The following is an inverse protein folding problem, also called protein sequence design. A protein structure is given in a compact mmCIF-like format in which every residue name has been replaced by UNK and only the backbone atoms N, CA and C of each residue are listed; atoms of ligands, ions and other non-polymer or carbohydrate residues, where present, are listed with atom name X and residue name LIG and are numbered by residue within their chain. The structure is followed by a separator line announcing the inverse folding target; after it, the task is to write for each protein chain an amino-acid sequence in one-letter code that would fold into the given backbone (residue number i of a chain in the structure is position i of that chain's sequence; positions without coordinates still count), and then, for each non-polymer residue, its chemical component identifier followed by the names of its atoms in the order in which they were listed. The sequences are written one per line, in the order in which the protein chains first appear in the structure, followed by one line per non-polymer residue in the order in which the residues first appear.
data_IF_491795404509
#
_entry.id   IF_491795404509
#
_cell.length_a   1.000
_cell.length_b   1.000
_cell.length_c   1.000
_cell.angle_alpha   90.00
_cell.angle_beta   90.00
_cell.angle_gamma   90.00
#
_symmetry.space_group_name_H-M   'P 1'
#
loop_
_entity.id
_entity.type
_entity.pdbx_description
1 polymer ?
#
# COMPACT_ATOMS: atom_id res chain seq x y z
N UNK A 1 11.82 17.68 -1.88
CA UNK A 1 11.30 17.20 -1.28
C UNK A 1 10.03 16.07 -2.32
N UNK A 2 10.24 14.83 -2.00
CA UNK A 2 9.33 13.70 -2.57
C UNK A 2 8.10 13.66 -1.63
N UNK A 3 7.12 13.23 -2.36
CA UNK A 3 6.40 12.07 -1.08
C UNK A 3 5.11 11.56 -2.34
N UNK A 4 4.33 10.45 -1.52
CA UNK A 4 4.06 9.39 -2.43
C UNK A 4 2.30 8.79 -1.53
N UNK A 5 2.12 8.12 -2.32
CA UNK A 5 1.43 7.34 -1.77
C UNK A 5 0.69 5.85 -2.40
N UNK A 6 0.71 4.61 -1.55
CA UNK A 6 0.65 3.45 -2.19
C UNK A 6 -0.59 2.78 -1.68
N UNK A 7 -0.90 1.43 -2.17
CA UNK A 7 -2.28 1.16 -1.74
C UNK A 7 -1.85 -0.44 -1.66
N UNK A 8 -2.06 -1.02 -0.63
CA UNK A 8 -1.31 -2.74 -0.15
C UNK A 8 -2.62 -2.94 -0.10
N UNK A 9 -3.07 -4.62 -0.75
CA UNK A 9 -4.49 -5.27 -0.88
C UNK A 9 -3.81 -6.66 -0.44
N UNK A 10 -4.95 -7.02 0.27
CA UNK A 10 -4.74 -8.44 1.02
C UNK A 10 -4.89 -9.53 0.16
N UNK A 11 -4.85 -9.29 -1.52
CA UNK A 11 -5.41 -10.30 -2.60
C UNK A 11 -3.63 -10.98 -2.96
N UNK A 12 -3.08 -9.48 -2.51
CA UNK A 12 -1.65 -10.45 -2.79
C UNK A 12 -1.66 -10.33 -4.38
N UNK A 13 -1.83 -9.15 -5.02
CA UNK A 13 -1.10 -8.84 -6.23
C UNK A 13 0.04 -8.64 -6.76
N UNK A 14 1.32 -9.75 -6.40
CA UNK A 14 2.11 -10.02 -6.52
C UNK A 14 2.80 -10.08 -8.33
N UNK A 15 3.44 -8.91 -8.63
CA UNK A 15 3.76 -8.80 -10.28
C UNK A 15 4.38 -10.52 -10.53
N UNK A 16 2.98 -11.42 -10.90
CA UNK A 16 3.50 -12.60 -11.21
C UNK A 16 5.04 -13.20 -12.03
N UNK A 17 5.38 -11.94 -13.01
CA UNK A 17 6.63 -11.66 -13.25
C UNK A 17 8.25 -12.07 -12.39
N UNK A 18 7.80 -11.29 -10.98
CA UNK A 18 8.96 -10.81 -10.06
C UNK A 18 8.76 -11.90 -9.30
N UNK A 19 7.87 -13.10 -9.03
CA UNK A 19 7.20 -14.53 -7.78
C UNK A 19 8.08 -15.40 -8.34
N UNK A 20 9.44 -15.30 -7.79
CA UNK A 20 10.23 -16.92 -8.60
C UNK A 20 9.95 -17.37 -6.85
N UNK A 21 9.50 -18.81 -7.03
CA UNK A 21 9.63 -19.83 -5.71
C UNK A 21 10.77 -20.60 -5.97
N UNK A 22 11.59 -20.75 -5.51
CA UNK A 22 13.16 -21.60 -5.62
C UNK A 22 12.33 -22.81 -4.84
N UNK A 23 12.58 -24.15 -5.49
CA UNK A 23 12.33 -25.14 -4.95
C UNK A 23 13.31 -26.17 -5.25
N UNK A 24 13.42 -27.38 -4.98
CA UNK A 24 14.36 -28.66 -5.65
C UNK A 24 13.51 -29.50 -6.29
N UNK A 25 12.04 -29.25 -6.11
CA UNK A 25 11.49 -30.15 -6.67
C UNK A 25 10.00 -29.19 -7.24
N UNK A 26 9.69 -29.30 -8.59
CA UNK A 26 8.77 -28.26 -9.07
C UNK A 26 7.45 -28.79 -8.21
N UNK A 27 6.96 -27.13 -7.32
CA UNK A 27 5.87 -27.14 -6.28
C UNK A 27 4.78 -27.55 -6.84
N UNK A 28 4.15 -27.37 -8.10
CA UNK A 28 3.34 -27.45 -8.31
C UNK A 28 2.52 -25.83 -7.97
N UNK A 29 2.78 -25.18 -7.83
CA UNK A 29 2.55 -24.01 -6.92
C UNK A 29 1.09 -23.31 -7.40
N UNK A 30 0.36 -22.97 -6.37
CA UNK A 30 -1.13 -22.13 -6.81
C UNK A 30 -1.08 -21.54 -5.45
N UNK A 31 -1.25 -20.06 -6.04
CA UNK A 31 -1.39 -19.20 -4.57
C UNK A 31 -3.36 -19.22 -4.35
N UNK A 32 -3.86 -19.76 -3.70
CA UNK A 32 -5.03 -19.30 -3.07
C UNK A 32 -5.75 -18.09 -2.71
N UNK A 33 -5.97 -17.42 -3.81
CA UNK A 33 -6.80 -16.19 -3.62
C UNK A 33 -7.89 -16.12 -2.92
N UNK A 34 -8.28 -15.58 -1.32
CA UNK A 34 -9.27 -15.37 -0.77
C UNK A 34 -10.08 -13.94 -1.46
N UNK A 35 -11.02 -14.00 -1.95
CA UNK A 35 -11.75 -13.15 -2.86
C UNK A 35 -12.56 -12.58 -1.40
N UNK A 36 -12.84 -13.46 -0.32
CA UNK A 36 -14.24 -12.89 0.36
C UNK A 36 -13.89 -11.61 1.25
N UNK A 37 -12.63 -11.56 1.75
CA UNK A 37 -12.15 -11.30 3.01
C UNK A 37 -11.31 -10.03 2.32
N UNK A 38 -11.51 -9.16 1.43
CA UNK A 38 -10.80 -8.42 0.99
C UNK A 38 -10.27 -6.92 1.55
N UNK A 39 -9.06 -6.59 1.85
CA UNK A 39 -8.65 -5.22 3.09
C UNK A 39 -7.94 -4.57 1.62
N UNK A 40 -7.93 -3.23 2.01
CA UNK A 40 -7.00 -2.29 1.26
C UNK A 40 -6.10 -1.58 2.60
N UNK A 41 -4.85 -1.44 2.43
CA UNK A 41 -4.49 -0.23 3.41
C UNK A 41 -3.98 1.17 2.47
N UNK A 42 -4.55 2.17 2.37
CA UNK A 42 -3.46 3.16 2.10
C UNK A 42 -2.33 3.64 2.60
N UNK A 43 -1.27 3.69 2.25
CA UNK A 43 0.00 4.29 3.22
C UNK A 43 0.67 6.05 2.34
N UNK A 44 0.67 6.50 3.33
CA UNK A 44 1.55 8.04 2.73
C UNK A 44 2.78 7.86 3.26
N UNK A 45 4.16 8.21 2.47
CA UNK A 45 5.52 8.54 3.18
C UNK A 45 6.00 9.70 2.13
N UNK A 46 7.16 10.44 2.97
CA UNK A 46 7.91 11.79 2.17
C UNK A 46 9.49 11.23 2.49
N UNK A 47 9.73 12.05 1.46
CA UNK A 47 11.33 12.27 1.69
C UNK A 47 11.59 13.74 1.75
N UNK A 48 12.56 13.87 2.66
CA UNK A 48 12.79 15.37 2.72
C UNK A 48 14.65 15.51 3.08
N UNK A 49 14.99 16.20 2.32
CA UNK A 49 16.83 16.12 2.84
C UNK A 49 17.56 14.79 3.03
N UNK A 50 17.35 13.63 2.01
CA UNK A 50 17.83 12.20 2.19
C UNK A 50 16.68 11.84 3.32
N UNK A 51 16.02 12.22 4.41
CA UNK A 51 15.46 11.60 5.38
C UNK A 51 13.90 11.59 5.06
N UNK A 52 13.52 9.60 5.85
CA UNK A 52 12.19 9.33 5.68
C UNK A 52 11.34 9.77 6.26
N UNK A 53 9.97 10.30 6.08
CA UNK A 53 8.85 10.88 6.80
C UNK A 53 7.74 9.77 6.80
N UNK A 54 7.47 8.69 7.71
CA UNK A 54 6.53 7.81 7.48
C UNK A 54 6.77 6.38 7.84
N UNK A 55 6.35 5.74 7.00
CA UNK A 55 4.80 5.51 6.92
C UNK A 55 3.69 5.74 7.47
N UNK A 56 2.97 6.90 6.77
CA UNK A 56 1.64 7.07 8.07
C UNK A 56 0.18 5.60 7.18
N UNK A 57 -0.48 5.06 8.42
CA UNK A 57 -1.13 4.14 7.72
C UNK A 57 -2.45 4.92 7.74
N UNK A 58 -3.49 4.62 6.78
CA UNK A 58 -5.03 5.40 7.00
C UNK A 58 -5.80 4.52 7.72
N UNK A 59 -6.39 4.59 8.93
CA UNK A 59 -7.49 3.77 9.35
C UNK A 59 -9.03 3.78 8.83
N UNK A 60 -8.99 2.24 7.87
CA UNK A 60 -9.86 2.22 7.32
C UNK A 60 -9.93 1.28 6.25
N UNK A 61 -10.78 0.70 5.40
CA UNK A 61 -11.34 0.10 4.46
C UNK A 61 -11.50 1.06 3.17
N UNK A 62 -10.71 0.75 2.24
CA UNK A 62 -11.50 2.11 1.23
C UNK A 62 -12.41 2.33 0.93
N UNK A 63 -13.43 1.09 0.84
CA UNK A 63 -14.74 0.97 0.89
C UNK A 63 -15.98 2.68 1.50
N UNK A 64 -14.67 3.12 2.68
CA UNK A 64 -15.90 4.23 2.97
C UNK A 64 -14.53 5.26 3.07
N UNK A 65 -13.71 5.42 2.40
CA UNK A 65 -12.85 7.24 2.64
C UNK A 65 -13.36 7.90 2.02
N UNK A 66 -14.44 9.35 2.37
CA UNK A 66 -14.90 9.91 1.48
C UNK A 66 -13.53 11.02 1.12
N UNK A 67 -13.96 11.56 -0.51
CA UNK A 67 -12.78 12.39 -0.94
C UNK A 67 -12.14 13.38 0.10
N UNK A 68 -13.17 14.26 0.90
CA UNK A 68 -12.95 14.70 1.79
C UNK A 68 -12.04 14.48 2.64
N UNK A 69 -11.89 13.65 3.49
CA UNK A 69 -9.84 13.34 4.01
C UNK A 69 -8.83 13.14 3.23
N UNK A 70 -9.13 12.94 2.67
CA UNK A 70 -7.76 13.15 1.38
C UNK A 70 -7.39 14.43 1.11
N UNK A 71 -8.25 15.65 1.32
CA UNK A 71 -8.06 16.83 0.92
C UNK A 71 -7.12 17.72 1.96
N UNK A 72 -8.19 17.02 3.28
CA UNK A 72 -7.35 17.40 4.67
C UNK A 72 -5.95 17.31 4.82
N UNK A 73 -5.55 15.64 4.46
CA UNK A 73 -4.21 15.11 4.52
C UNK A 73 -3.71 15.85 3.77
N UNK A 74 -3.95 15.66 2.66
CA UNK A 74 -2.85 16.59 1.89
C UNK A 74 -2.22 17.69 1.89
N UNK A 75 -3.46 18.90 2.83
CA UNK A 75 -3.58 20.07 3.35
C UNK A 75 -2.47 20.03 4.65
N UNK A 76 -2.60 19.23 5.28
CA UNK A 76 -1.88 18.98 6.59
C UNK A 76 -0.59 18.80 6.12
N UNK A 77 0.02 18.00 5.25
CA UNK A 77 1.34 17.74 4.73
C UNK A 77 1.67 19.16 4.18
N UNK A 78 1.10 19.40 3.26
CA UNK A 78 1.65 20.83 2.96
C UNK A 78 1.97 21.59 3.81
N UNK A 79 1.27 22.16 4.91
CA UNK A 79 1.48 22.49 5.91
C UNK A 79 2.93 22.24 7.15
N UNK A 80 3.21 21.08 7.27
CA UNK A 80 4.11 20.62 8.04
C UNK A 80 5.30 20.20 7.31
N UNK A 81 6.13 20.66 6.18
CA UNK A 81 7.01 20.08 5.31
C UNK A 81 7.29 21.71 4.50
#
# INVERSE_FOLDING_TARGET
MFSDESTFNSIGHLNRYNSHNWSAINPHWMQQIVNQHRWNINVWCGIINGNLIGPYFFEGNTSTLPASRWSYFRAFIALNT
#
